data_IF_698508414019
#
_entry.id   IF_698508414019
#
_cell.length_a   1.000
_cell.length_b   1.000
_cell.length_c   1.000
_cell.angle_alpha   90.00
_cell.angle_beta   90.00
_cell.angle_gamma   90.00
#
_symmetry.space_group_name_H-M   'P 1'
#
loop_
_entity.id
_entity.type
_entity.pdbx_description
1 polymer ?
#
# COMPACT_ATOMS: atom_id res chain seq x y z
N UNK A 1 8.93 39.89 24.18
CA UNK A 1 9.86 38.78 24.51
C UNK A 1 8.80 37.61 24.08
N UNK A 2 8.41 37.25 25.16
CA UNK A 2 7.47 35.83 25.14
C UNK A 2 6.81 35.36 24.06
N UNK A 3 6.32 36.63 23.10
CA UNK A 3 5.43 36.40 21.74
C UNK A 3 6.53 35.87 20.37
N UNK A 4 7.29 36.60 20.84
CA UNK A 4 8.44 36.36 19.38
C UNK A 4 9.13 35.03 19.76
N UNK A 5 9.24 34.47 20.82
CA UNK A 5 9.88 33.37 21.39
C UNK A 5 9.00 31.70 20.94
N UNK A 6 7.50 32.12 21.37
CA UNK A 6 6.20 31.23 21.00
C UNK A 6 6.28 31.03 19.02
N UNK A 7 6.26 32.57 18.86
CA UNK A 7 6.26 32.03 17.21
C UNK A 7 7.30 31.74 16.49
N UNK A 8 8.78 31.80 16.98
CA UNK A 8 10.11 31.24 16.65
C UNK A 8 10.23 29.90 16.74
N UNK A 9 9.24 29.56 17.78
CA UNK A 9 9.26 27.65 18.26
C UNK A 9 8.22 27.11 17.12
N UNK A 10 7.02 27.81 17.13
CA UNK A 10 5.77 27.21 16.12
C UNK A 10 6.67 26.98 14.72
N UNK A 11 7.21 28.00 14.45
CA UNK A 11 7.76 28.49 13.14
C UNK A 11 9.09 27.69 12.37
N UNK A 12 9.67 26.72 14.37
CA UNK A 12 11.03 25.57 13.91
C UNK A 12 9.84 24.38 13.80
N UNK A 13 8.62 24.37 14.00
CA UNK A 13 7.94 22.86 14.39
C UNK A 13 6.91 22.89 12.88
N UNK A 14 6.86 23.88 12.57
CA UNK A 14 5.97 24.26 10.91
C UNK A 14 6.78 23.05 9.74
N UNK A 15 8.00 23.26 9.97
CA UNK A 15 8.78 22.21 8.95
C UNK A 15 8.77 20.76 8.96
N UNK A 16 8.35 20.48 10.28
CA UNK A 16 8.27 19.14 10.86
C UNK A 16 7.05 18.63 10.68
N UNK A 17 6.01 19.64 10.52
CA UNK A 17 4.59 18.75 10.11
C UNK A 17 4.22 18.67 9.00
N UNK A 18 5.27 18.94 8.15
CA UNK A 18 4.52 19.09 6.56
C UNK A 18 5.43 17.84 6.24
N UNK A 19 5.90 16.55 6.60
CA UNK A 19 5.70 15.27 6.07
C UNK A 19 4.92 14.52 6.53
N UNK A 20 3.84 14.95 7.09
CA UNK A 20 2.34 13.90 6.71
C UNK A 20 1.66 14.20 5.85
N UNK A 21 2.17 14.60 4.16
CA UNK A 21 1.13 15.32 3.59
C UNK A 21 0.36 13.31 3.14
N UNK A 22 -0.56 13.32 3.42
CA UNK A 22 -1.78 12.81 1.88
C UNK A 22 -1.54 12.39 0.39
N UNK A 23 -0.82 13.68 0.12
CA UNK A 23 0.24 13.85 -1.24
C UNK A 23 1.19 12.51 -1.23
N UNK A 24 2.14 11.52 -0.30
CA UNK A 24 2.87 10.94 -0.65
C UNK A 24 2.60 9.49 -0.88
N UNK A 25 1.26 9.38 -1.80
CA UNK A 25 0.81 7.93 -1.60
C UNK A 25 1.21 7.20 -3.22
N UNK A 26 2.11 6.43 -3.07
CA UNK A 26 2.82 5.73 -3.64
C UNK A 26 1.69 5.03 -4.91
N UNK A 27 1.48 4.56 -5.71
CA UNK A 27 0.36 4.12 -6.75
C UNK A 27 1.35 3.26 -7.46
N UNK A 28 1.08 1.65 -7.92
CA UNK A 28 1.50 0.74 -8.49
C UNK A 28 0.54 0.25 -9.36
N UNK A 29 0.62 0.53 -10.34
CA UNK A 29 -0.16 -0.19 -11.66
C UNK A 29 0.49 -1.25 -12.54
N UNK A 30 -0.39 -2.23 -12.84
CA UNK A 30 0.36 -3.84 -12.91
C UNK A 30 -0.69 -4.65 -13.70
N UNK A 31 0.02 -5.28 -15.06
CA UNK A 31 -0.70 -6.02 -15.95
C UNK A 31 -0.14 -7.51 -16.04
N UNK A 32 -0.81 -7.99 -16.80
CA UNK A 32 -0.30 -9.61 -16.87
C UNK A 32 0.29 -10.48 -15.54
N UNK A 33 0.75 -11.41 -15.70
CA UNK A 33 1.39 -12.36 -14.79
C UNK A 33 0.67 -13.67 -14.67
N UNK A 34 0.38 -14.62 -14.15
CA UNK A 34 0.18 -15.43 -13.67
C UNK A 34 -0.30 -16.05 -12.15
N UNK A 35 -1.57 -15.54 -12.33
CA UNK A 35 -1.72 -15.68 -10.49
C UNK A 35 -2.30 -17.64 -10.32
N UNK A 36 -2.02 -18.13 -9.83
CA UNK A 36 -1.99 -19.43 -9.22
C UNK A 36 -2.65 -19.50 -7.76
N UNK A 37 -3.98 -20.36 -7.80
CA UNK A 37 -4.39 -20.36 -6.22
C UNK A 37 -4.81 -22.33 -5.99
N UNK A 38 -5.09 -22.66 -4.76
CA UNK A 38 -4.75 -23.76 -3.92
C UNK A 38 -5.18 -23.47 -2.79
N UNK A 39 -5.60 -24.41 -1.73
CA UNK A 39 -6.18 -24.51 -0.52
C UNK A 39 -4.86 -24.17 -0.08
N UNK A 40 -3.81 -24.05 -0.15
CA UNK A 40 -1.97 -23.54 0.31
C UNK A 40 -2.32 -22.04 -0.14
N UNK A 41 -2.78 -21.16 -0.74
CA UNK A 41 -3.01 -19.80 -0.51
C UNK A 41 -2.82 -19.40 -2.10
N UNK A 42 -2.42 -18.49 -2.56
CA UNK A 42 -2.36 -17.38 -3.98
C UNK A 42 -1.32 -17.40 -3.91
N UNK A 43 -0.17 -17.70 -5.28
CA UNK A 43 0.57 -16.56 -5.81
C UNK A 43 0.51 -15.81 -7.21
N UNK A 44 1.16 -14.97 -6.89
CA UNK A 44 1.42 -13.88 -8.87
C UNK A 44 2.90 -14.08 -9.02
N UNK A 45 3.06 -14.59 -9.68
CA UNK A 45 4.33 -14.51 -10.47
C UNK A 45 4.49 -13.82 -12.01
N UNK A 46 5.13 -13.22 -12.37
CA UNK A 46 5.72 -12.62 -13.93
C UNK A 46 5.01 -11.71 -14.18
N UNK A 47 3.92 -10.65 -13.78
CA UNK A 47 3.03 -9.73 -13.42
C UNK A 47 4.54 -8.20 -13.84
N UNK A 48 3.77 -7.65 -14.33
CA UNK A 48 4.50 -6.33 -15.34
C UNK A 48 3.87 -5.03 -14.77
N UNK A 49 5.06 -4.29 -14.04
CA UNK A 49 4.20 -2.65 -13.82
C UNK A 49 4.66 -1.87 -14.97
N UNK A 50 3.08 -0.96 -15.18
CA UNK A 50 2.92 -0.40 -16.38
C UNK A 50 2.87 1.11 -15.80
N UNK A 51 2.45 1.30 -14.88
CA UNK A 51 2.56 3.29 -13.87
C UNK A 51 2.91 3.00 -12.70
N UNK A 52 3.76 3.94 -12.03
CA UNK A 52 4.24 4.03 -11.44
C UNK A 52 3.66 5.59 -10.49
N UNK A 53 3.07 6.14 -9.66
CA UNK A 53 2.82 7.43 -9.72
C UNK A 53 3.48 7.91 -7.99
N UNK A 54 4.29 8.91 -8.28
CA UNK A 54 4.53 9.59 -6.85
C UNK A 54 5.84 9.07 -6.09
N UNK A 55 6.49 8.41 -6.62
CA UNK A 55 7.29 7.34 -6.19
C UNK A 55 8.84 8.14 -6.55
N UNK A 56 9.57 8.86 -4.97
CA UNK A 56 10.33 9.35 -4.98
C UNK A 56 9.96 10.98 -5.61
N UNK A 57 8.86 11.28 -5.54
CA UNK A 57 8.36 12.86 -6.25
C UNK A 57 8.41 13.04 -7.56
N UNK A 58 9.12 11.59 -8.42
CA UNK A 58 8.39 11.46 -9.87
C UNK A 58 7.38 11.73 -10.73
N UNK A 59 6.56 12.31 -9.87
CA UNK A 59 4.81 12.17 -10.33
C UNK A 59 3.99 10.83 -11.14
N UNK A 60 3.89 10.61 -12.54
CA UNK A 60 3.23 9.36 -13.11
C UNK A 60 4.41 8.91 -13.84
N UNK A 61 5.00 7.96 -13.52
CA UNK A 61 5.89 7.22 -14.68
C UNK A 61 4.51 6.22 -15.28
N UNK A 62 4.75 6.27 -16.59
CA UNK A 62 4.22 5.22 -17.35
C UNK A 62 5.05 4.57 -18.54
N UNK A 63 4.73 2.95 -18.90
CA UNK A 63 5.75 2.38 -19.66
C UNK A 63 5.40 0.81 -19.78
N UNK A 64 5.46 0.06 -20.72
CA UNK A 64 5.35 -1.25 -21.58
C UNK A 64 6.12 -2.05 -19.95
N UNK A 65 7.17 -1.62 -19.18
CA UNK A 65 8.21 -2.76 -18.59
C UNK A 65 8.65 -1.40 -17.67
N UNK A 66 7.92 -1.42 -16.39
CA UNK A 66 8.79 -0.54 -15.25
C UNK A 66 9.20 -1.47 -14.06
N UNK A 67 8.91 -2.88 -14.35
CA UNK A 67 9.71 -3.73 -13.33
C UNK A 67 8.39 -4.77 -13.54
N UNK A 68 8.16 -5.52 -11.81
CA UNK A 68 7.76 -6.35 -11.51
C UNK A 68 7.08 -6.83 -9.87
N UNK A 69 5.78 -7.20 -10.69
CA UNK A 69 5.04 -7.12 -8.93
C UNK A 69 4.40 -8.71 -8.53
N UNK A 70 4.72 -9.22 -7.54
CA UNK A 70 4.86 -10.22 -7.04
C UNK A 70 4.47 -10.60 -5.48
N UNK A 71 3.76 -11.76 -5.40
CA UNK A 71 2.85 -12.22 -3.60
C UNK A 71 2.57 -13.66 -3.68
N UNK A 72 2.57 -13.55 -2.61
CA UNK A 72 1.98 -14.98 -2.09
C UNK A 72 1.07 -14.71 -0.71
N UNK A 73 -0.31 -15.15 -0.57
CA UNK A 73 -1.12 -15.20 0.66
C UNK A 73 -0.85 -16.56 1.57
N UNK A 74 -1.38 -16.06 2.55
CA UNK A 74 -1.30 -17.12 3.20
C UNK A 74 -2.60 -18.38 3.16
N UNK A 75 -2.35 -19.53 3.99
CA UNK A 75 -3.15 -20.61 3.18
C UNK A 75 -5.32 -19.92 3.38
N UNK A 76 -5.95 -20.78 2.52
CA UNK A 76 -7.16 -20.73 2.42
C UNK A 76 -8.06 -21.34 3.75
N UNK A 77 -8.47 -19.88 4.17
CA UNK A 77 -9.60 -20.32 5.26
C UNK A 77 -10.71 -20.44 5.37
N UNK A 78 -11.33 -20.02 4.34
CA UNK A 78 -13.04 -20.37 3.55
C UNK A 78 -13.27 -20.41 2.18
N UNK A 79 -14.23 -20.35 1.54
CA UNK A 79 -14.74 -20.28 0.38
C UNK A 79 -14.16 -21.55 -0.48
N UNK A 80 -13.92 -21.33 -2.18
CA UNK A 80 -13.34 -21.58 -2.82
C UNK A 80 -13.34 -20.78 -3.93
N UNK A 81 -11.67 -21.02 -4.55
CA UNK A 81 -11.50 -20.16 -6.15
C UNK A 81 -12.35 -20.02 -7.03
N UNK A 82 -13.73 -20.82 -7.24
CA UNK A 82 -14.65 -20.86 -8.16
C UNK A 82 -15.89 -19.35 -7.68
N UNK A 83 -16.09 -19.91 -6.57
CA UNK A 83 -17.23 -18.58 -5.54
C UNK A 83 -16.65 -17.44 -4.95
N UNK A 84 -15.35 -17.64 -4.97
CA UNK A 84 -15.03 -17.18 -3.96
C UNK A 84 -14.50 -17.28 -2.65
N UNK A 85 -13.23 -16.68 -2.18
CA UNK A 85 -12.71 -17.30 -0.88
C UNK A 85 -11.69 -16.21 0.10
N UNK A 86 -11.54 -16.54 1.17
CA UNK A 86 -10.82 -15.97 2.20
C UNK A 86 -9.62 -16.78 2.61
N UNK A 87 -8.64 -15.68 2.22
CA UNK A 87 -7.08 -16.27 2.62
C UNK A 87 -6.44 -15.69 4.05
N UNK A 88 -5.59 -16.44 4.43
CA UNK A 88 -5.05 -15.73 5.73
C UNK A 88 -4.04 -14.67 5.50
N UNK A 89 -3.63 -13.77 6.51
CA UNK A 89 -3.18 -12.68 6.49
C UNK A 89 -1.38 -13.78 6.37
N UNK A 90 -0.35 -12.96 5.67
CA UNK A 90 1.10 -13.79 5.86
C UNK A 90 1.52 -13.59 4.43
N UNK A 91 2.16 -14.74 3.56
CA UNK A 91 3.29 -14.76 2.53
C UNK A 91 3.89 -13.87 2.51
N UNK A 92 3.96 -13.25 1.14
CA UNK A 92 5.00 -12.73 0.44
C UNK A 92 4.27 -11.19 -0.12
N UNK A 93 5.07 -9.74 -0.35
CA UNK A 93 4.67 -9.15 -1.56
C UNK A 93 5.71 -8.37 -1.94
N UNK A 94 6.34 -8.03 -3.00
CA UNK A 94 7.51 -7.37 -3.31
C UNK A 94 6.90 -6.47 -4.69
N UNK A 95 7.46 -5.38 -4.94
CA UNK A 95 7.58 -4.46 -6.55
C UNK A 95 9.23 -4.29 -6.08
N UNK A 96 9.49 -4.80 -7.66
CA UNK A 96 10.82 -4.13 -8.05
C UNK A 96 10.40 -3.77 -9.42
N UNK A 97 11.20 -2.77 -9.31
CA UNK A 97 11.64 -1.89 -10.51
C UNK A 97 12.56 -1.91 -11.02
N UNK A 98 13.12 -1.73 -12.60
CA UNK A 98 14.03 -2.21 -13.71
C UNK A 98 15.24 -1.03 -14.22
N UNK A 99 15.13 -0.25 -13.32
CA UNK A 99 15.99 1.23 -13.68
C UNK A 99 15.68 2.09 -14.84
N UNK A 100 14.37 1.56 -15.46
CA UNK A 100 13.88 2.73 -16.43
C UNK A 100 13.20 3.91 -15.68
N UNK A 101 13.47 5.36 -16.70
CA UNK A 101 13.00 6.51 -16.70
C UNK A 101 12.83 7.19 -15.11
N UNK A 102 14.20 6.92 -15.05
CA UNK A 102 14.69 7.55 -13.13
C UNK A 102 13.94 6.67 -12.34
N UNK A 103 13.43 5.03 -12.28
CA UNK A 103 13.07 4.35 -11.15
C UNK A 103 14.52 3.74 -11.05
N UNK A 104 14.87 3.27 -10.22
CA UNK A 104 15.97 2.55 -9.28
C UNK A 104 16.08 0.99 -9.95
N UNK A 105 17.08 0.11 -9.99
CA UNK A 105 16.81 -0.94 -10.56
C UNK A 105 17.09 -1.80 -9.25
N UNK A 106 16.16 -3.06 -9.36
CA UNK A 106 15.65 -3.66 -7.76
C UNK A 106 14.67 -3.63 -7.21
N UNK A 107 14.64 -4.36 -5.64
CA UNK A 107 13.23 -4.28 -5.17
C UNK A 107 13.14 -3.13 -4.35
N UNK A 108 12.07 -2.70 -4.77
CA UNK A 108 11.43 -1.06 -3.95
C UNK A 108 10.71 -1.35 -2.90
N UNK A 109 9.69 -2.48 -2.79
CA UNK A 109 8.86 -2.69 -1.80
C UNK A 109 9.07 -4.23 -1.09
N UNK A 110 8.96 -4.07 0.03
CA UNK A 110 8.84 -6.05 0.49
C UNK A 110 8.25 -5.88 1.23
N UNK A 111 7.10 -6.44 1.41
CA UNK A 111 6.16 -7.09 2.91
C UNK A 111 5.35 -8.09 2.64
N UNK A 112 4.28 -8.57 3.27
CA UNK A 112 3.62 -9.34 3.56
C UNK A 112 2.17 -8.65 3.58
N UNK A 113 0.64 -9.67 3.66
CA UNK A 113 -0.58 -9.43 3.94
C UNK A 113 -0.62 -9.41 5.25
N UNK A 114 -0.78 -8.32 5.90
CA UNK A 114 -0.89 -8.06 6.85
C UNK A 114 -2.52 -8.26 8.03
N UNK A 115 -3.45 -9.01 7.21
CA UNK A 115 -4.73 -9.33 7.44
C UNK A 115 -5.32 -10.24 6.53
N UNK A 116 -6.49 -10.76 6.79
CA UNK A 116 -6.91 -11.73 5.44
C UNK A 116 -6.90 -11.33 4.02
N UNK A 117 -7.11 -11.75 3.45
CA UNK A 117 -7.39 -11.27 2.31
C UNK A 117 -8.30 -11.71 1.20
N UNK A 118 -9.25 -10.77 1.01
CA UNK A 118 -10.43 -11.76 0.25
C UNK A 118 -10.27 -11.75 -1.22
N UNK A 119 -10.90 -12.88 -1.74
CA UNK A 119 -10.90 -12.91 -3.12
C UNK A 119 -12.69 -13.02 -3.78
N UNK A 120 -13.35 -11.89 -4.29
CA UNK A 120 -14.60 -12.09 -4.67
C UNK A 120 -14.56 -12.07 -5.45
N UNK A 121 -16.09 -12.89 -5.55
CA UNK A 121 -16.26 -13.23 -7.77
C UNK A 121 -17.29 -12.29 -8.35
N UNK A 122 -16.97 -11.52 -9.80
CA UNK A 122 -18.03 -10.78 -10.07
C UNK A 122 -18.45 -11.40 -11.41
N UNK A 123 -20.12 -11.30 -11.36
CA UNK A 123 -20.74 -11.82 -12.78
C UNK A 123 -20.99 -10.59 -13.57
N UNK A 124 -20.20 -10.46 -14.80
CA UNK A 124 -20.30 -9.43 -15.68
C UNK A 124 -21.36 -9.12 -17.04
N UNK A 125 -21.54 -10.33 -17.02
CA UNK A 125 -22.41 -10.44 -18.31
C UNK A 125 -21.90 -11.84 -19.11
N UNK A 126 -22.52 -12.01 -20.44
CA UNK A 126 -21.95 -12.68 -21.22
C UNK A 126 -21.16 -13.91 -20.69
N UNK A 127 -21.91 -14.55 -19.58
CA UNK A 127 -20.53 -15.68 -19.11
C UNK A 127 -19.33 -15.03 -18.50
N UNK A 128 -18.80 -14.41 -18.81
CA UNK A 128 -17.22 -13.27 -18.04
C UNK A 128 -17.48 -13.38 -16.26
N UNK A 129 -17.24 -14.10 -15.91
CA UNK A 129 -16.73 -13.88 -14.57
C UNK A 129 -15.48 -13.59 -14.12
N UNK A 130 -15.37 -12.33 -13.75
CA UNK A 130 -14.43 -11.00 -12.81
C UNK A 130 -14.35 -11.74 -11.43
N UNK A 131 -12.94 -11.63 -11.23
CA UNK A 131 -12.85 -11.64 -9.60
C UNK A 131 -11.85 -10.80 -9.32
N UNK A 132 -11.44 -10.72 -8.07
CA UNK A 132 -11.10 -8.97 -7.04
C UNK A 132 -10.39 -9.57 -6.30
N UNK A 133 -8.88 -9.52 -5.94
CA UNK A 133 -8.22 -9.84 -4.87
C UNK A 133 -8.18 -9.16 -4.02
N UNK A 134 -8.40 -8.68 -2.59
CA UNK A 134 -8.44 -7.53 -1.87
C UNK A 134 -7.88 -7.96 -0.32
N UNK A 135 -6.56 -7.30 -0.19
CA UNK A 135 -6.27 -7.72 1.22
C UNK A 135 -5.07 -6.34 1.67
N UNK A 136 -5.19 -6.14 2.95
CA UNK A 136 -4.15 -5.45 3.48
C UNK A 136 -2.81 -5.80 3.69
N UNK A 137 -1.65 -5.08 3.25
CA UNK A 137 -0.30 -5.07 2.92
C UNK A 137 0.43 -4.35 4.08
N UNK A 138 1.51 -4.74 4.76
CA UNK A 138 2.31 -3.95 5.36
C UNK A 138 3.74 -4.45 5.03
N UNK A 139 4.95 -3.13 4.90
CA UNK A 139 5.64 -3.61 4.49
C UNK A 139 6.71 -2.16 4.30
N UNK A 140 8.17 -2.25 3.81
CA UNK A 140 9.19 -1.33 3.82
C UNK A 140 9.20 -0.90 2.15
N UNK A 141 8.63 0.19 1.93
CA UNK A 141 9.25 0.90 0.88
C UNK A 141 10.47 2.00 1.04
N UNK A 142 11.22 1.67 0.06
CA UNK A 142 12.45 1.71 -0.22
C UNK A 142 11.94 3.40 -1.01
N UNK A 143 12.77 4.11 -0.95
CA UNK A 143 12.59 5.65 -1.86
C UNK A 143 13.99 6.34 -1.44
N UNK A 144 14.96 6.89 -2.46
CA UNK A 144 15.71 7.34 -2.11
C UNK A 144 16.90 6.44 -1.52
N UNK A 145 17.34 6.46 -0.29
CA UNK A 145 18.43 5.59 0.72
C UNK A 145 17.70 6.15 2.11
N UNK A 146 16.48 5.94 1.94
CA UNK A 146 15.29 5.75 3.21
C UNK A 146 14.43 4.50 3.39
N UNK A 147 14.22 4.01 4.25
CA UNK A 147 13.36 2.85 4.23
C UNK A 147 11.74 3.00 5.32
N UNK A 148 10.94 3.37 4.43
CA UNK A 148 9.93 4.10 4.41
C UNK A 148 8.79 2.88 5.35
N UNK A 149 8.52 2.58 6.71
CA UNK A 149 7.64 1.82 6.76
C UNK A 149 5.91 1.72 6.42
N UNK A 150 5.45 1.55 5.80
CA UNK A 150 4.06 1.40 5.17
C UNK A 150 2.90 0.18 5.79
N UNK A 151 1.73 0.92 6.35
CA UNK A 151 0.43 -0.14 6.72
C UNK A 151 -0.46 0.24 6.75
N UNK A 152 -1.71 -0.14 5.99
CA UNK A 152 -3.12 -0.09 5.85
C UNK A 152 -3.16 0.10 4.41
N UNK A 153 -2.73 -1.09 3.67
CA UNK A 153 -2.67 -0.62 2.15
C UNK A 153 -3.50 -1.93 1.28
N UNK A 154 -4.24 -1.24 0.42
CA UNK A 154 -5.37 -2.19 -0.11
C UNK A 154 -4.58 -2.30 -1.92
N UNK A 155 -4.11 -4.03 -1.97
CA UNK A 155 -3.79 -4.54 -3.13
C UNK A 155 -5.25 -4.97 -3.99
N UNK A 156 -5.54 -4.19 -5.25
CA UNK A 156 -7.05 -4.82 -5.88
C UNK A 156 -6.48 -5.21 -7.23
N UNK A 157 -6.91 -6.64 -7.55
CA UNK A 157 -6.18 -7.42 -8.33
C UNK A 157 -7.40 -7.99 -9.42
N UNK A 158 -7.80 -8.04 -10.30
CA UNK A 158 -8.92 -7.98 -11.41
C UNK A 158 -8.65 -8.96 -11.97
N UNK A 159 -9.04 -9.94 -12.15
CA UNK A 159 -9.15 -11.07 -13.27
C UNK A 159 -10.35 -11.08 -13.73
N UNK A 160 -10.03 -11.33 -15.36
CA UNK A 160 -11.56 -12.24 -15.95
C UNK A 160 -11.40 -13.36 -16.17
N UNK A 161 -12.41 -14.01 -16.24
CA UNK A 161 -12.26 -15.85 -16.38
C UNK A 161 -13.19 -16.31 -17.55
N UNK A 162 -12.64 -16.65 -19.28
CA UNK A 162 -13.78 -17.43 -19.58
C UNK A 162 -14.66 -18.74 -19.00
N UNK A 163 -15.78 -18.44 -19.31
CA UNK A 163 -16.50 -20.27 -18.71
C UNK A 163 -16.03 -21.50 -18.89
N UNK A 164 -15.32 -21.45 -17.44
CA UNK A 164 -14.68 -22.73 -17.25
C UNK A 164 -14.76 -22.84 -15.83
N UNK A 165 -15.29 -24.16 -15.26
CA UNK A 165 -15.29 -24.49 -13.76
C UNK A 165 -13.47 -24.91 -13.62
N UNK A 166 -13.03 -24.56 -12.32
CA UNK A 166 -11.47 -24.65 -11.91
C UNK A 166 -11.10 -24.53 -11.04
N UNK A 167 -10.61 -25.91 -10.44
CA UNK A 167 -10.39 -26.58 -8.82
C UNK A 167 -8.78 -25.85 -8.67
N UNK A 168 -8.02 -25.48 -9.82
CA UNK A 168 -6.63 -24.51 -9.61
C UNK A 168 -6.69 -23.56 -10.80
N UNK A 169 -6.82 -22.26 -10.52
CA UNK A 169 -6.81 -21.39 -11.47
C UNK A 169 -5.80 -20.92 -11.40
N UNK A 170 -5.13 -21.17 -12.71
CA UNK A 170 -3.53 -20.41 -13.68
C UNK A 170 -4.74 -19.19 -14.71
N UNK A 171 -4.82 -18.24 -14.39
CA UNK A 171 -5.42 -17.25 -14.95
C UNK A 171 -4.10 -15.87 -15.01
N UNK A 172 -4.24 -14.93 -16.54
CA UNK A 172 -3.90 -14.15 -17.06
C UNK A 172 -4.43 -13.11 -16.12
N UNK A 173 -3.96 -12.53 -15.39
CA UNK A 173 -4.22 -11.40 -14.80
C UNK A 173 -4.59 -9.91 -16.06
N UNK A 174 -5.64 -8.80 -15.73
CA UNK A 174 -6.06 -7.80 -16.72
C UNK A 174 -5.39 -6.98 -15.91
N UNK A 175 -5.55 -6.79 -14.95
CA UNK A 175 -5.08 -5.17 -13.98
C UNK A 175 -4.99 -5.58 -12.83
N UNK A 176 -4.07 -4.53 -11.98
CA UNK A 176 -4.22 -4.57 -10.53
C UNK A 176 -3.79 -2.93 -9.95
N UNK A 177 -4.03 -2.83 -9.21
CA UNK A 177 -4.04 -0.90 -8.78
C UNK A 177 -3.35 -1.68 -7.35
N UNK A 178 -2.13 -1.26 -6.47
CA UNK A 178 -1.94 -1.44 -5.34
C UNK A 178 -1.46 -0.05 -4.71
N UNK A 179 -2.23 0.69 -3.72
CA UNK A 179 -2.38 1.82 -2.96
C UNK A 179 -1.53 1.94 -1.87
N UNK A 180 -0.43 2.48 -2.34
CA UNK A 180 0.39 2.90 -0.53
C UNK A 180 0.27 4.50 -0.27
N UNK A 181 -0.66 3.99 1.21
CA UNK A 181 -0.77 5.07 2.37
C UNK A 181 0.39 4.51 3.13
N UNK A 182 1.52 5.98 3.50
CA UNK A 182 2.28 5.64 4.83
C UNK A 182 1.67 6.03 5.95
N UNK A 183 1.94 5.38 7.13
CA UNK A 183 1.39 6.13 8.53
C UNK A 183 2.25 7.05 9.21
N UNK A 184 1.82 7.70 9.61
CA UNK A 184 2.30 9.54 10.34
C UNK A 184 3.07 8.39 11.69
N UNK A 185 4.36 8.92 11.37
CA UNK A 185 5.54 8.20 12.56
C UNK A 185 5.08 8.48 13.70
N UNK A 186 4.74 7.34 14.39
CA UNK A 186 4.75 7.76 16.20
C UNK A 186 5.00 9.00 17.11
N UNK A 187 6.35 9.86 16.23
CA UNK A 187 6.67 10.90 16.85
C UNK A 187 5.51 11.95 16.36
N UNK A 188 4.74 12.12 15.30
CA UNK A 188 4.20 13.08 15.48
C UNK A 188 2.81 13.03 16.11
N UNK A 189 2.36 12.12 16.45
CA UNK A 189 1.19 11.81 17.72
C UNK A 189 2.09 12.40 18.72
N UNK A 190 3.26 11.75 18.98
CA UNK A 190 3.68 12.45 20.15
C UNK A 190 3.80 14.12 19.97
N UNK A 191 4.52 14.37 19.17
CA UNK A 191 4.68 16.42 19.02
C UNK A 191 3.28 16.93 19.35
N UNK A 192 1.92 16.35 18.84
CA UNK A 192 0.74 16.58 18.61
C UNK A 192 0.24 17.06 20.63
N UNK A 193 0.72 15.85 21.00
CA UNK A 193 0.06 15.26 22.89
C UNK A 193 0.84 16.62 23.10
N UNK A 194 2.17 16.72 23.14
CA UNK A 194 3.20 17.50 23.72
C UNK A 194 3.19 18.54 23.20
N UNK A 195 2.79 18.96 22.16
CA UNK A 195 1.93 20.57 22.32
C UNK A 195 0.65 21.40 22.54
N UNK A 196 -0.36 19.56 22.90
CA UNK A 196 -1.09 21.02 23.87
C UNK A 196 -1.32 20.61 25.21
N UNK A 197 -0.34 19.98 25.81
CA UNK A 197 -0.16 19.86 26.94
C UNK A 197 0.83 20.98 27.01
N UNK A 198 1.48 21.43 26.72
CA UNK A 198 2.05 22.51 26.84
C UNK A 198 0.89 23.75 26.67
N UNK A 199 0.24 24.12 25.46
CA UNK A 199 -0.54 24.98 25.71
C UNK A 199 -1.79 24.94 26.94
N UNK A 200 -2.02 23.48 27.44
CA UNK A 200 -2.79 23.92 28.84
C UNK A 200 -1.79 24.03 29.99
N UNK A 201 -1.03 23.60 29.99
CA UNK A 201 -0.12 24.40 31.01
C UNK A 201 0.06 25.71 31.07
N UNK A 202 0.30 26.55 29.76
CA UNK A 202 0.19 27.91 29.39
C UNK A 202 -1.04 28.76 30.14
N UNK A 203 -2.08 27.57 29.63
CA UNK A 203 -3.58 28.18 30.37
C UNK A 203 -3.72 28.33 31.41
N UNK A 204 -3.39 26.77 31.87
CA UNK A 204 -3.65 27.27 33.94
C UNK A 204 -2.65 27.85 34.51
N UNK A 205 -1.70 28.34 33.69
CA UNK A 205 -0.93 29.28 34.54
C UNK A 205 -1.87 30.71 34.20
N UNK A 206 -2.22 31.04 33.38
CA UNK A 206 -3.10 32.57 32.88
C UNK A 206 -4.13 32.48 33.90
N UNK A 207 -4.71 31.01 34.37
CA UNK A 207 -6.17 31.38 35.66
C UNK A 207 -5.32 31.13 37.04
N UNK A 208 -4.41 31.55 37.24
CA UNK A 208 -4.21 30.87 38.30
C UNK A 208 -4.72 32.44 39.48
N UNK A 209 -5.68 32.18 40.22
CA UNK A 209 -6.43 33.67 40.62
C UNK A 209 -4.99 34.22 41.89
N UNK A 210 -4.74 35.48 41.95
CA UNK A 210 -3.66 36.61 42.38
C UNK A 210 -3.97 36.15 44.15
#
# INVERSE_FOLDING_TARGET
>A
MRRVVCMALLALVLPLSAAADSSNQVDFGNTGGTLTGSDAGMALSGSTLTSVVNYDGLGTITGNNLGSLSFSTGALLSGNLTTGATFAAGGSFQIATNGTNGLPDGVIFTGSFSGDVSWQRFIVGNGVTEYTLTGPISGILVEGNQNIAVVGLTVQLTVSVGSGSHNTISIMIASGNTNLTPVPEPGTLGLLGTGLLGIAALVRQRYKPR
#
